data_IF_647076758001
#
_entry.id   IF_647076758001
#
_cell.length_a   1.000
_cell.length_b   1.000
_cell.length_c   1.000
_cell.angle_alpha   90.00
_cell.angle_beta   90.00
_cell.angle_gamma   90.00
#
_symmetry.space_group_name_H-M   'P 1'
#
loop_
_entity.id
_entity.type
_entity.pdbx_description
1 polymer ?
#
# COMPACT_ATOMS: atom_id res chain seq x y z
N UNK A 1 -6.65 15.01 -38.73
CA UNK A 1 -6.57 13.62 -38.09
C UNK A 1 -7.16 12.42 -38.81
N UNK A 2 -6.15 11.71 -39.29
CA UNK A 2 -6.44 10.72 -39.71
C UNK A 2 -7.51 9.40 -39.21
N UNK A 3 -8.62 9.53 -39.81
CA UNK A 3 -9.69 8.75 -39.20
C UNK A 3 -9.57 7.22 -39.51
N UNK A 4 -8.97 6.32 -38.49
CA UNK A 4 -8.64 5.29 -38.42
C UNK A 4 -10.06 4.21 -39.07
N UNK A 5 -10.37 3.63 -40.18
CA UNK A 5 -11.60 2.69 -40.37
C UNK A 5 -11.17 1.34 -39.80
N UNK A 6 -12.70 0.77 -38.52
CA UNK A 6 -12.87 -0.57 -38.26
C UNK A 6 -12.80 -1.11 -39.20
N UNK A 7 -13.49 -1.41 -40.47
CA UNK A 7 -13.39 -2.60 -40.78
C UNK A 7 -11.79 -2.58 -41.62
N UNK A 8 -11.90 -2.05 -41.53
CA UNK A 8 -10.14 -2.58 -42.37
C UNK A 8 -9.02 -2.61 -41.77
N UNK A 9 -8.75 -2.05 -40.39
CA UNK A 9 -7.82 -1.21 -38.95
C UNK A 9 -7.89 -2.95 -38.20
N UNK A 10 -6.70 -3.01 -37.68
CA UNK A 10 -6.76 -3.73 -36.34
C UNK A 10 -7.02 -3.56 -34.84
N UNK A 11 -8.06 -4.46 -34.52
CA UNK A 11 -9.32 -3.82 -33.18
C UNK A 11 -8.89 -4.82 -32.43
N UNK A 12 -9.33 -3.94 -30.77
CA UNK A 12 -9.54 -4.52 -29.59
C UNK A 12 -11.06 -4.85 -29.12
N UNK A 13 -11.65 -5.79 -29.42
CA UNK A 13 -12.97 -5.17 -29.13
C UNK A 13 -13.08 -5.22 -27.37
N UNK A 14 -12.27 -5.54 -26.37
CA UNK A 14 -12.29 -5.41 -25.49
C UNK A 14 -12.01 -3.60 -24.67
N UNK A 15 -11.10 -3.22 -25.77
CA UNK A 15 -11.03 -2.06 -25.17
C UNK A 15 -11.27 -0.87 -26.29
N UNK A 16 -11.85 -1.28 -27.11
CA UNK A 16 -12.99 -0.76 -28.07
C UNK A 16 -11.86 0.49 -28.72
N UNK A 17 -10.59 0.00 -29.02
CA UNK A 17 -9.49 0.79 -29.77
C UNK A 17 -9.28 -0.35 -31.21
N UNK A 18 -8.67 0.71 -32.01
CA UNK A 18 -8.48 0.53 -33.60
C UNK A 18 -7.04 1.19 -33.80
N UNK A 19 -5.98 0.35 -34.37
CA UNK A 19 -5.16 0.22 -34.22
C UNK A 19 -4.10 0.68 -35.72
N UNK A 20 -3.03 1.42 -36.34
CA UNK A 20 -2.51 1.57 -37.36
C UNK A 20 -2.06 0.46 -37.80
N UNK A 21 -1.46 -0.71 -36.93
CA UNK A 21 -0.37 -1.53 -37.38
C UNK A 21 -0.75 -2.14 -36.29
N UNK A 22 -0.30 -3.97 -36.85
CA UNK A 22 -0.08 -5.46 -36.18
C UNK A 22 0.40 -5.05 -34.93
N UNK A 23 1.42 -3.96 -34.96
CA UNK A 23 2.40 -4.30 -34.11
C UNK A 23 1.93 -3.31 -32.71
N UNK A 24 1.13 -2.43 -32.91
CA UNK A 24 0.73 -1.14 -32.11
C UNK A 24 -0.18 -1.96 -31.09
N UNK A 25 -1.26 -3.20 -31.95
CA UNK A 25 -2.68 -3.55 -31.52
C UNK A 25 -1.62 -5.41 -30.63
N UNK A 26 -0.49 -5.69 -30.80
CA UNK A 26 0.44 -6.78 -30.37
C UNK A 26 0.83 -6.17 -29.05
N UNK A 27 1.47 -4.63 -28.57
CA UNK A 27 2.08 -4.35 -27.40
C UNK A 27 0.85 -4.05 -26.88
N UNK A 28 -0.02 -3.45 -27.42
CA UNK A 28 -1.56 -3.25 -26.39
C UNK A 28 -1.76 -4.13 -25.73
N UNK A 29 -1.62 -5.48 -26.29
CA UNK A 29 -2.31 -6.85 -25.53
C UNK A 29 -1.51 -6.91 -24.49
N UNK A 30 -0.16 -6.34 -23.95
CA UNK A 30 0.83 -7.06 -23.52
C UNK A 30 0.35 -5.76 -21.98
N UNK A 31 0.10 -4.90 -22.36
CA UNK A 31 -0.16 -3.29 -21.46
C UNK A 31 -1.51 -4.23 -19.98
N UNK A 32 -1.12 -3.53 -18.98
CA UNK A 32 -1.96 -3.91 -18.09
C UNK A 32 -3.21 -3.26 -18.24
N UNK A 33 -3.27 -2.28 -19.11
CA UNK A 33 -4.91 -1.34 -19.32
C UNK A 33 -5.66 -2.25 -20.03
N UNK A 34 -5.11 -3.38 -21.06
CA UNK A 34 -5.38 -4.20 -22.17
C UNK A 34 -6.45 -5.53 -20.40
N UNK A 35 -5.34 -5.94 -19.87
CA UNK A 35 -5.39 -6.92 -19.10
C UNK A 35 -6.60 -6.45 -17.99
N UNK A 36 -6.48 -5.40 -17.76
CA UNK A 36 -7.55 -4.81 -16.56
C UNK A 36 -9.36 -4.90 -17.38
N UNK A 37 -9.19 -4.02 -18.37
CA UNK A 37 -10.23 -4.00 -19.20
C UNK A 37 -10.84 -5.47 -19.65
N UNK A 38 -10.10 -6.54 -20.03
CA UNK A 38 -10.34 -7.76 -20.29
C UNK A 38 -11.42 -8.36 -19.11
N UNK A 39 -10.58 -8.15 -17.50
CA UNK A 39 -11.22 -8.39 -16.46
C UNK A 39 -12.70 -8.08 -16.03
N UNK A 40 -12.74 -6.53 -16.54
CA UNK A 40 -13.62 -5.59 -16.88
C UNK A 40 -15.30 -6.50 -17.60
N UNK A 41 -14.43 -6.49 -18.72
CA UNK A 41 -15.73 -7.54 -19.74
C UNK A 41 -15.81 -8.75 -19.48
N UNK A 42 -15.19 -9.31 -18.68
CA UNK A 42 -15.55 -10.71 -17.99
C UNK A 42 -16.38 -10.60 -16.92
N UNK A 43 -16.66 -9.30 -16.44
CA UNK A 43 -17.45 -9.14 -15.32
C UNK A 43 -18.74 -8.16 -16.02
N UNK A 44 -18.85 -8.36 -16.98
CA UNK A 44 -20.08 -7.95 -18.11
C UNK A 44 -19.50 -6.32 -17.55
N UNK A 45 -18.51 -5.54 -17.25
CA UNK A 45 -18.52 -4.11 -17.04
C UNK A 45 -18.32 -3.44 -18.36
N UNK A 46 -18.54 -2.24 -18.61
CA UNK A 46 -17.83 -0.97 -19.78
C UNK A 46 -16.45 -1.03 -19.56
N UNK A 47 -15.72 -1.37 -20.77
CA UNK A 47 -14.30 -0.66 -20.95
C UNK A 47 -14.02 0.77 -20.22
N UNK A 48 -12.84 1.00 -19.49
CA UNK A 48 -12.13 2.20 -19.45
C UNK A 48 -11.63 2.92 -20.13
N UNK A 49 -11.63 3.67 -20.50
CA UNK A 49 -10.70 4.64 -21.40
C UNK A 49 -9.20 4.93 -20.54
N UNK A 50 -7.99 4.88 -21.73
CA UNK A 50 -6.82 5.04 -21.49
C UNK A 50 -7.09 6.10 -20.20
N UNK A 51 -7.40 7.30 -20.52
CA UNK A 51 -7.06 8.64 -19.48
C UNK A 51 -7.84 8.08 -18.26
N UNK A 52 -8.98 7.36 -17.81
CA UNK A 52 -8.90 7.02 -16.96
C UNK A 52 -8.53 5.83 -15.89
N UNK A 53 -8.03 4.92 -16.60
CA UNK A 53 -6.90 3.82 -15.87
C UNK A 53 -5.72 4.59 -15.74
N UNK A 54 -5.19 5.65 -16.34
CA UNK A 54 -3.94 6.53 -15.79
C UNK A 54 -4.42 7.30 -14.40
N UNK A 55 -5.51 7.31 -14.19
CA UNK A 55 -5.90 8.28 -13.58
C UNK A 55 -5.96 7.26 -11.95
N UNK A 56 -7.20 6.26 -11.91
CA UNK A 56 -7.06 5.06 -11.26
C UNK A 56 -6.09 4.59 -10.70
N UNK A 57 -4.59 4.26 -12.12
CA UNK A 57 -3.14 4.21 -11.29
C UNK A 57 -2.50 4.77 -10.81
N UNK A 58 -2.65 6.07 -11.09
CA UNK A 58 -2.02 7.16 -10.23
C UNK A 58 -2.61 7.25 -8.71
N UNK A 59 -3.98 6.81 -8.55
CA UNK A 59 -4.69 7.19 -7.57
C UNK A 59 -4.27 5.72 -6.26
N UNK A 60 -3.96 4.73 -6.99
CA UNK A 60 -4.05 3.82 -6.66
C UNK A 60 -2.31 3.68 -5.84
N UNK A 61 -1.38 4.22 -6.85
CA UNK A 61 -0.04 4.52 -5.83
C UNK A 61 0.53 5.32 -5.10
N UNK A 62 -0.81 6.86 -4.77
CA UNK A 62 -0.72 8.12 -3.88
C UNK A 62 -1.50 7.00 -3.07
N UNK A 63 -2.08 6.19 -2.82
CA UNK A 63 -2.91 5.25 -1.33
C UNK A 63 -1.91 5.01 -1.01
N UNK A 64 -1.05 4.18 -1.94
CA UNK A 64 -0.13 2.87 -1.17
C UNK A 64 1.28 3.34 -0.80
N UNK A 65 1.45 4.44 -0.96
CA UNK A 65 2.65 5.69 -0.54
C UNK A 65 1.55 6.08 0.80
N UNK A 66 0.77 6.64 0.75
CA UNK A 66 0.31 7.05 1.93
C UNK A 66 -0.09 6.09 2.93
N UNK A 67 -0.45 4.84 2.68
CA UNK A 67 -0.31 3.77 3.87
C UNK A 67 1.00 3.82 3.80
N UNK A 68 2.17 3.43 3.22
CA UNK A 68 3.65 2.88 3.51
C UNK A 68 4.07 4.21 4.35
N UNK A 69 3.98 5.54 4.37
CA UNK A 69 4.26 6.62 4.95
C UNK A 69 3.42 6.20 6.57
N UNK A 70 2.42 6.10 6.56
CA UNK A 70 1.61 5.72 7.79
C UNK A 70 2.37 4.59 8.60
N UNK A 71 2.41 3.17 7.96
CA UNK A 71 3.47 2.34 8.31
C UNK A 71 4.48 2.58 8.98
N UNK A 72 5.34 2.89 8.21
CA UNK A 72 7.09 3.93 8.34
C UNK A 72 6.57 4.73 9.35
N UNK A 73 5.92 5.54 9.84
CA UNK A 73 5.74 6.51 10.62
C UNK A 73 5.58 5.46 12.08
N UNK A 74 4.27 4.79 11.84
CA UNK A 74 4.13 3.67 13.22
C UNK A 74 5.19 2.75 13.72
N UNK A 75 5.70 2.37 12.70
CA UNK A 75 6.74 1.48 13.15
C UNK A 75 8.07 2.06 13.69
N UNK A 76 8.59 3.83 13.49
CA UNK A 76 9.04 4.70 13.82
C UNK A 76 8.65 5.12 15.31
N UNK A 77 7.69 4.78 15.74
CA UNK A 77 6.91 5.00 17.18
C UNK A 77 7.25 3.87 17.92
N UNK A 78 8.03 2.82 17.17
CA UNK A 78 8.52 1.50 17.72
C UNK A 78 9.98 1.96 18.70
N UNK A 79 10.45 1.63 20.30
CA UNK A 79 11.43 1.29 20.62
C UNK A 79 11.85 -0.21 21.07
N UNK A 80 12.97 -0.98 19.97
CA UNK A 80 13.44 -2.13 20.30
C UNK A 80 14.33 -2.24 21.41
N UNK A 81 14.98 -1.44 22.08
CA UNK A 81 15.43 -1.42 23.08
C UNK A 81 14.58 -1.96 24.64
N UNK A 82 13.44 -1.01 24.53
CA UNK A 82 12.17 -1.25 25.61
C UNK A 82 11.09 -1.70 25.62
N UNK A 83 11.00 -2.32 23.82
CA UNK A 83 9.77 -3.14 23.16
C UNK A 83 8.62 -1.95 23.79
N UNK A 84 8.56 -1.52 23.68
CA UNK A 84 7.56 -0.04 23.54
C UNK A 84 7.22 0.77 22.74
N UNK A 85 5.87 0.86 22.45
CA UNK A 85 5.19 1.89 21.77
C UNK A 85 4.76 2.86 21.86
N UNK A 86 5.70 4.14 21.62
CA UNK A 86 5.34 5.49 21.79
C UNK A 86 3.84 6.74 21.00
N UNK A 87 3.53 7.44 21.60
CA UNK A 87 2.36 8.02 21.21
C UNK A 87 2.62 8.65 20.04
N UNK A 88 3.85 9.53 20.01
CA UNK A 88 3.98 10.63 19.08
C UNK A 88 5.55 10.61 18.67
N UNK A 89 6.14 11.51 17.45
CA UNK A 89 7.50 11.00 17.44
C UNK A 89 8.02 11.82 18.26
N UNK A 90 7.77 13.09 19.17
CA UNK A 90 8.69 13.56 20.18
C UNK A 90 8.34 12.54 20.96
N UNK A 91 7.97 11.94 21.28
CA UNK A 91 7.79 11.11 22.92
C UNK A 91 8.78 10.39 22.71
N UNK A 92 8.72 9.19 21.25
CA UNK A 92 10.27 9.13 21.29
C UNK A 92 11.38 9.52 21.15
N UNK A 93 11.50 10.81 20.57
CA UNK A 93 12.71 11.63 20.72
C UNK A 93 12.93 11.86 22.43
N UNK A 94 11.84 12.05 23.34
CA UNK A 94 12.09 12.37 24.43
C UNK A 94 12.25 11.04 24.94
N UNK A 95 11.89 9.78 25.09
CA UNK A 95 11.59 8.30 25.13
C UNK A 95 13.21 8.25 25.14
N UNK A 96 14.04 8.22 23.86
CA UNK A 96 15.35 8.09 23.58
C UNK A 96 16.36 8.75 24.53
N UNK A 97 15.97 10.14 24.36
CA UNK A 97 16.94 11.18 25.34
C UNK A 97 17.05 10.70 26.91
N UNK A 98 16.12 9.84 27.36
CA UNK A 98 15.70 9.72 29.09
C UNK A 98 16.89 8.44 29.70
N UNK A 99 16.94 9.03 30.93
CA UNK A 99 17.99 8.38 31.22
C UNK A 99 17.71 6.84 31.91
N UNK A 100 16.69 6.38 31.79
CA UNK A 100 16.08 4.99 31.61
C UNK A 100 16.73 4.49 30.72
N UNK A 101 16.34 4.84 28.83
CA UNK A 101 17.00 4.64 28.05
C UNK A 101 18.06 4.48 28.15
N UNK A 102 19.19 5.20 27.88
CA UNK A 102 20.19 5.52 27.96
C UNK A 102 21.06 4.04 28.70
N UNK A 103 20.35 4.28 30.39
CA UNK A 103 20.96 3.04 31.07
C UNK A 103 20.73 1.55 30.75
N UNK A 104 19.75 1.23 29.81
CA UNK A 104 19.34 0.00 29.62
C UNK A 104 20.21 -0.19 28.34
N UNK A 105 20.38 0.86 26.89
CA UNK A 105 21.36 0.26 26.11
C UNK A 105 23.08 0.45 26.84
N UNK A 106 23.32 0.57 28.17
CA UNK A 106 24.65 0.68 28.10
C UNK A 106 24.70 -0.43 29.32
N UNK A 107 23.61 -1.28 29.27
CA UNK A 107 23.74 -2.83 29.91
C UNK A 107 23.49 -3.91 29.19
N UNK A 108 24.47 -4.67 28.80
CA UNK A 108 24.54 -5.72 28.33
C UNK A 108 23.01 -6.46 28.73
N UNK A 109 22.31 -7.83 28.45
CA UNK A 109 21.31 -8.37 28.29
C UNK A 109 21.19 -8.87 29.53
N UNK A 110 20.33 -8.35 30.56
CA UNK A 110 19.95 -8.89 31.79
C UNK A 110 18.40 -9.62 31.46
N UNK A 111 18.39 -10.43 31.29
CA UNK A 111 17.28 -12.20 31.43
C UNK A 111 16.31 -10.95 31.49
N UNK A 112 14.89 -12.15 31.01
CA UNK A 112 13.66 -11.65 31.27
C UNK A 112 12.95 -11.01 32.18
N UNK A 113 12.59 -9.58 31.96
CA UNK A 113 12.11 -8.99 32.54
C UNK A 113 10.38 -9.39 33.00
N UNK A 114 10.44 -9.86 34.79
CA UNK A 114 9.21 -9.80 34.39
C UNK A 114 7.90 -8.85 34.56
N UNK A 115 6.75 -9.79 33.91
CA UNK A 115 5.88 -9.13 33.75
C UNK A 115 5.40 -8.01 34.83
N UNK A 116 4.45 -7.11 34.69
CA UNK A 116 4.11 -5.70 35.52
C UNK A 116 3.01 -6.76 35.71
N UNK A 117 2.40 -6.99 36.91
CA UNK A 117 0.86 -7.92 37.42
C UNK A 117 0.15 -5.85 37.48
N UNK A 118 -1.14 -6.38 36.14
CA UNK A 118 -1.81 -5.74 36.42
C UNK A 118 -2.82 -5.98 37.04
N UNK A 119 -3.23 -5.68 38.55
CA UNK A 119 -4.12 -6.43 39.35
C UNK A 119 -5.59 -6.07 38.45
N UNK A 120 -6.01 -7.40 38.06
CA UNK A 120 -7.30 -7.43 37.74
C UNK A 120 -8.01 -7.65 38.96
N UNK A 121 -8.27 -7.16 39.87
CA UNK A 121 -9.17 -7.09 41.54
C UNK A 121 -10.66 -7.67 41.04
N UNK A 122 -10.79 -9.16 40.79
CA UNK A 122 -12.03 -9.53 41.11
C UNK A 122 -13.84 -9.14 41.17
N UNK A 123 -14.22 -9.88 40.22
CA UNK A 123 -15.99 -10.04 40.63
C UNK A 123 -16.27 -11.71 39.78
N UNK A 124 -16.08 -12.59 40.80
CA UNK A 124 -16.63 -13.78 40.78
C UNK A 124 -17.76 -13.42 41.25
N UNK A 125 -19.08 -13.42 40.25
CA UNK A 125 -20.30 -14.00 41.40
C UNK A 125 -21.45 -15.48 39.98
N UNK A 126 -21.00 -16.60 40.71
CA UNK A 126 -21.63 -17.49 40.64
C UNK A 126 -22.76 -17.85 39.31
#
# INVERSE_FOLDING_TARGET
MSSLDPSTGFTCVACHLVFKTADLQRDHYKTDWHRYNLKRQVAELPPVTDEQFREKVIAFRNEREAQKKEEDEVSSLYCSTCRKKLKSRNAMADHIASKKHKEMEAKEPKGPRQPRKVDCQVLIIL
#
